data_IF_590974889460
#
_entry.id   IF_590974889460
#
_cell.length_a   1.000
_cell.length_b   1.000
_cell.length_c   1.000
_cell.angle_alpha   90.00
_cell.angle_beta   90.00
_cell.angle_gamma   90.00
#
_symmetry.space_group_name_H-M   'P 1'
#
loop_
_entity.id
_entity.type
_entity.pdbx_description
1 polymer ?
#
# COMPACT_ATOMS: atom_id res chain seq x y z
N UNK A 1 78.06 32.41 43.55
CA UNK A 1 77.16 31.78 44.48
C UNK A 1 75.54 31.49 43.55
N UNK A 2 75.26 30.86 43.19
CA UNK A 2 73.97 30.61 41.98
C UNK A 2 72.92 29.53 42.74
N UNK A 3 71.80 29.90 43.42
CA UNK A 3 70.96 28.84 43.59
C UNK A 3 70.40 28.30 42.70
N UNK A 4 70.40 26.94 42.53
CA UNK A 4 69.63 26.20 40.70
C UNK A 4 68.59 25.68 42.15
N UNK A 5 67.08 26.23 41.51
CA UNK A 5 65.89 25.90 41.91
C UNK A 5 64.98 24.95 40.68
N UNK A 6 65.19 23.91 41.36
CA UNK A 6 64.69 22.78 40.89
C UNK A 6 62.81 22.70 40.72
N UNK A 7 62.43 22.86 39.57
CA UNK A 7 61.28 22.76 39.00
C UNK A 7 60.68 21.05 38.81
N UNK A 8 60.11 20.66 39.64
CA UNK A 8 59.20 19.39 39.70
C UNK A 8 57.74 19.79 38.55
N UNK A 9 58.07 19.37 37.31
CA UNK A 9 56.71 19.13 36.79
C UNK A 9 55.96 17.99 36.82
N UNK A 10 54.50 18.39 37.56
CA UNK A 10 53.53 17.25 38.02
C UNK A 10 53.08 16.62 36.65
N UNK A 11 53.42 15.91 35.93
CA UNK A 11 52.12 15.40 34.78
C UNK A 11 50.94 14.41 35.20
N UNK A 12 50.06 15.48 35.24
CA UNK A 12 48.72 14.79 35.27
C UNK A 12 48.35 14.04 34.18
N UNK A 13 47.77 12.51 34.15
CA UNK A 13 47.43 11.68 32.92
C UNK A 13 45.72 12.14 33.29
N UNK A 14 45.15 12.67 32.75
CA UNK A 14 43.58 13.08 32.83
C UNK A 14 43.38 11.72 31.67
N UNK A 15 43.08 10.51 32.54
CA UNK A 15 42.41 9.18 31.70
C UNK A 15 40.58 9.44 31.69
N UNK A 16 40.76 9.98 30.31
CA UNK A 16 39.12 9.92 30.19
C UNK A 16 38.61 9.26 29.77
N UNK A 17 37.89 8.59 30.40
CA UNK A 17 36.74 7.52 30.39
C UNK A 17 35.97 7.79 28.91
N UNK A 18 36.21 7.47 27.86
CA UNK A 18 35.32 7.66 26.48
C UNK A 18 34.26 6.57 27.15
N UNK A 19 33.53 6.78 27.72
CA UNK A 19 31.76 5.85 27.69
C UNK A 19 31.68 5.73 26.19
N UNK A 20 31.94 4.38 25.62
CA UNK A 20 31.29 4.67 24.16
C UNK A 20 30.10 3.81 24.51
N UNK A 21 29.21 4.85 24.00
CA UNK A 21 27.82 4.53 24.18
C UNK A 21 27.54 3.80 22.84
N UNK A 22 27.36 1.94 22.78
CA UNK A 22 26.90 1.35 22.18
C UNK A 22 25.77 1.85 21.62
N UNK A 23 25.46 2.19 20.57
CA UNK A 23 23.87 3.10 20.09
C UNK A 23 23.74 1.21 19.29
N UNK A 24 22.85 0.66 19.90
CA UNK A 24 22.57 -0.30 19.52
C UNK A 24 21.45 -0.07 18.45
N UNK A 25 21.82 0.05 17.02
CA UNK A 25 21.11 0.26 15.86
C UNK A 25 19.46 -0.68 16.12
N UNK A 26 18.20 -0.31 16.19
CA UNK A 26 17.50 -0.66 16.51
C UNK A 26 17.22 -1.53 15.14
N UNK A 27 16.87 -2.86 14.86
CA UNK A 27 16.41 -3.48 13.35
C UNK A 27 15.49 -2.85 12.87
N UNK A 28 15.48 -2.80 11.47
CA UNK A 28 14.44 -2.66 10.96
C UNK A 28 14.24 -3.07 9.56
N UNK A 29 12.34 -2.96 9.44
CA UNK A 29 11.88 -3.74 8.38
C UNK A 29 11.54 -2.70 7.92
N UNK A 30 11.52 -2.75 6.14
CA UNK A 30 10.97 -2.19 4.97
C UNK A 30 10.10 -2.60 4.58
N UNK A 31 9.27 -1.73 4.19
CA UNK A 31 7.79 -2.96 3.58
C UNK A 31 6.92 -1.73 2.05
N UNK A 32 6.88 -2.47 1.14
CA UNK A 32 6.79 -1.62 -0.04
C UNK A 32 5.13 -2.12 0.13
N UNK A 33 4.37 -1.56 0.59
CA UNK A 33 2.77 -1.76 -0.03
C UNK A 33 2.05 -0.92 -1.09
N UNK A 34 0.91 -1.34 -1.43
CA UNK A 34 0.06 -0.87 -2.26
C UNK A 34 -0.88 -0.11 -1.20
N UNK A 35 -1.03 1.34 -1.88
CA UNK A 35 -1.64 2.62 -0.97
C UNK A 35 -3.41 1.92 -0.20
N UNK A 36 -3.98 1.42 -0.72
CA UNK A 36 -5.23 0.63 -0.28
C UNK A 36 -5.12 0.15 1.02
N UNK A 37 -3.90 -0.50 1.39
CA UNK A 37 -3.37 -1.29 2.51
C UNK A 37 -3.00 -0.22 3.43
N UNK A 38 -2.89 1.15 3.68
CA UNK A 38 -2.06 1.84 4.09
C UNK A 38 -2.95 1.79 5.81
N UNK A 39 -4.41 1.69 6.34
CA UNK A 39 -4.72 2.17 7.24
C UNK A 39 -4.36 0.52 8.10
N UNK A 40 -4.82 -0.42 7.13
CA UNK A 40 -4.31 -1.64 7.91
C UNK A 40 -3.00 -1.99 8.38
N UNK A 41 -1.89 -2.32 7.80
CA UNK A 41 -1.00 -1.95 7.69
C UNK A 41 -0.10 -1.26 8.76
N UNK A 42 -0.68 -0.33 8.71
CA UNK A 42 0.01 1.16 9.76
C UNK A 42 -0.16 0.39 11.28
N UNK A 43 -1.61 0.45 11.48
CA UNK A 43 -2.16 -0.71 12.64
C UNK A 43 -1.64 -1.82 12.70
N UNK A 44 -0.87 -2.68 12.26
CA UNK A 44 -0.51 -3.75 12.15
C UNK A 44 1.07 -3.69 12.71
N UNK A 45 1.54 -2.44 12.20
CA UNK A 45 3.26 -2.28 12.45
C UNK A 45 3.21 -1.74 14.07
N UNK A 46 2.56 -0.81 14.18
CA UNK A 46 1.99 -0.34 15.30
C UNK A 46 2.56 -1.60 16.45
N UNK A 47 0.99 -2.61 16.25
CA UNK A 47 0.97 -3.65 17.26
C UNK A 47 2.22 -4.49 16.83
N UNK A 48 3.06 -4.57 15.76
CA UNK A 48 4.28 -5.42 15.90
C UNK A 48 5.20 -4.69 16.99
N UNK A 49 5.42 -3.59 16.72
CA UNK A 49 6.39 -2.44 17.25
C UNK A 49 6.33 -2.39 18.02
N UNK A 50 5.15 -2.47 18.74
CA UNK A 50 4.90 -3.09 20.67
C UNK A 50 5.37 -4.23 21.68
N UNK A 51 5.26 -4.99 20.33
CA UNK A 51 5.89 -6.07 21.14
C UNK A 51 7.55 -7.03 20.63
N UNK A 52 8.39 -5.94 19.77
CA UNK A 52 9.08 -6.78 19.37
C UNK A 52 10.41 -5.14 19.15
N UNK A 53 11.14 -5.62 19.20
CA UNK A 53 12.23 -4.55 19.53
C UNK A 53 12.73 -4.02 17.95
N UNK A 54 11.98 -3.56 16.95
CA UNK A 54 12.21 -3.72 15.54
C UNK A 54 11.06 -2.33 15.21
N UNK A 55 12.36 -1.70 14.38
CA UNK A 55 10.84 -0.63 13.74
C UNK A 55 10.80 -0.96 12.30
N UNK A 56 8.91 -0.99 12.04
CA UNK A 56 8.88 -0.95 10.35
C UNK A 56 8.58 0.28 9.97
N UNK A 57 9.24 0.43 8.47
CA UNK A 57 8.77 1.60 7.83
C UNK A 57 8.22 1.36 6.67
N UNK A 58 7.12 1.36 7.04
CA UNK A 58 5.93 1.36 5.13
C UNK A 58 5.70 2.63 4.44
N UNK A 59 6.15 2.27 2.93
CA UNK A 59 6.12 3.56 1.71
C UNK A 59 4.69 2.64 1.12
N UNK A 60 3.78 3.89 0.91
CA UNK A 60 2.57 3.56 0.17
C UNK A 60 2.94 4.16 -0.85
N UNK A 61 2.26 3.16 -2.16
CA UNK A 61 1.85 3.71 -3.68
C UNK A 61 1.67 2.97 -4.19
N UNK A 62 1.15 3.61 -5.56
CA UNK A 62 0.47 2.20 -6.72
C UNK A 62 1.72 1.14 -6.63
N UNK A 63 0.92 0.02 -6.88
CA UNK A 63 1.87 -1.58 -6.43
C UNK A 63 2.81 -1.40 -8.48
N UNK A 64 2.74 -0.72 -9.19
CA UNK A 64 3.52 -0.26 -10.33
C UNK A 64 4.46 0.33 -10.00
N UNK A 65 4.36 1.44 -9.31
CA UNK A 65 5.29 2.46 -8.71
C UNK A 65 6.49 1.62 -7.38
N UNK A 66 5.83 0.88 -6.48
CA UNK A 66 6.57 0.20 -6.00
C UNK A 66 7.31 -0.92 -6.40
N UNK A 67 7.17 -1.52 -7.08
CA UNK A 67 7.66 -2.72 -8.13
C UNK A 67 8.84 -2.46 -8.62
N UNK A 68 8.58 -1.32 -9.63
CA UNK A 68 9.31 -0.34 -10.71
C UNK A 68 10.66 0.37 -9.57
N UNK A 69 10.38 0.62 -8.11
CA UNK A 69 11.46 0.91 -7.74
C UNK A 69 12.23 0.13 -6.46
N UNK A 70 12.23 -1.78 -6.58
CA UNK A 70 12.18 -2.40 -5.97
C UNK A 70 13.44 -2.34 -7.29
N UNK A 71 12.74 -2.81 -8.42
CA UNK A 71 14.04 -3.02 -9.84
C UNK A 71 15.05 -2.19 -9.43
N UNK A 72 14.36 -0.68 -9.19
CA UNK A 72 15.67 -0.16 -9.64
C UNK A 72 16.96 -0.30 -8.27
N UNK A 73 16.55 -1.13 -7.39
CA UNK A 73 17.11 -1.32 -5.84
C UNK A 73 17.40 -0.78 -4.61
N UNK A 74 15.44 0.09 -4.57
CA UNK A 74 15.23 0.28 -3.28
C UNK A 74 15.25 -0.59 -2.40
N UNK A 75 15.48 -0.17 -1.35
CA UNK A 75 16.13 -1.48 0.05
C UNK A 75 14.68 -1.50 0.44
N UNK A 76 14.10 -2.34 -0.18
CA UNK A 76 12.55 -3.25 0.37
C UNK A 76 12.97 -4.70 1.11
N UNK A 77 12.48 -5.08 2.24
CA UNK A 77 12.52 -6.26 2.85
C UNK A 77 11.29 -7.34 2.27
N UNK A 78 10.03 -6.23 2.20
CA UNK A 78 8.50 -7.34 1.95
C UNK A 78 7.76 -5.97 1.22
N UNK A 79 7.07 -6.49 0.21
CA UNK A 79 6.24 -6.35 -1.29
C UNK A 79 5.01 -6.68 -1.06
N UNK A 80 4.11 -5.84 -0.99
CA UNK A 80 2.47 -6.38 -0.27
C UNK A 80 2.19 -5.86 -2.12
N UNK A 81 1.78 -6.18 -3.16
CA UNK A 81 0.92 -5.32 -4.28
C UNK A 81 -0.33 -6.10 -3.83
N UNK A 82 -1.55 -4.67 -4.58
CA UNK A 82 -2.96 -5.20 -5.14
C UNK A 82 -3.12 -5.65 -6.37
N UNK A 83 -1.97 -6.44 -7.02
CA UNK A 83 -2.81 -7.23 -8.09
C UNK A 83 -1.44 -8.37 -8.28
N UNK A 84 -1.78 -9.28 -8.91
CA UNK A 84 -0.75 -10.76 -8.87
C UNK A 84 0.38 -10.15 -10.02
N UNK A 85 -0.22 -9.59 -11.06
CA UNK A 85 0.69 -9.23 -11.63
C UNK A 85 2.13 -8.27 -11.52
N UNK A 86 2.12 -7.63 -10.93
CA UNK A 86 3.38 -6.78 -9.99
C UNK A 86 3.76 -7.56 -9.25
N UNK A 87 3.55 -8.68 -8.85
CA UNK A 87 4.13 -9.77 -7.74
C UNK A 87 5.19 -10.80 -9.10
N UNK A 88 4.08 -11.15 -9.91
CA UNK A 88 5.11 -12.16 -11.25
C UNK A 88 6.07 -11.33 -11.86
N UNK A 89 5.64 -9.80 -11.80
CA UNK A 89 6.78 -8.81 -12.65
C UNK A 89 8.43 -8.52 -11.70
N UNK A 90 8.42 -9.43 -10.09
CA UNK A 90 9.02 -9.14 -9.53
C UNK A 90 9.93 -10.25 -9.66
N UNK A 91 8.82 -11.54 -9.26
CA UNK A 91 9.41 -12.60 -9.51
C UNK A 91 9.92 -12.89 -10.65
N UNK A 92 9.48 -12.52 -12.10
CA UNK A 92 10.23 -12.75 -13.48
C UNK A 92 11.56 -12.02 -13.33
N UNK A 93 11.73 -11.25 -12.75
CA UNK A 93 13.30 -10.34 -12.23
C UNK A 93 13.62 -11.08 -10.87
N UNK A 94 13.54 -12.28 -10.77
CA UNK A 94 14.32 -12.81 -9.45
C UNK A 94 14.30 -12.08 -8.33
N UNK A 95 13.39 -11.17 -8.12
CA UNK A 95 13.43 -10.16 -6.61
C UNK A 95 13.00 -10.51 -5.49
N UNK A 96 11.85 -11.16 -6.17
CA UNK A 96 10.76 -12.69 -5.19
C UNK A 96 10.81 -13.99 -5.25
N UNK A 97 10.94 -14.70 -4.88
CA UNK A 97 11.17 -16.17 -4.99
C UNK A 97 9.54 -17.08 -4.77
N UNK A 98 9.33 -17.93 -5.69
CA UNK A 98 7.70 -17.89 -5.81
C UNK A 98 7.49 -18.82 -4.67
N UNK A 99 8.72 -19.52 -3.46
CA UNK A 99 8.48 -19.75 -2.41
C UNK A 99 8.44 -19.32 -0.94
N UNK A 100 8.08 -17.83 -1.58
CA UNK A 100 8.34 -16.22 -0.68
C UNK A 100 7.36 -15.80 -0.94
N UNK A 101 6.16 -15.99 -1.35
CA UNK A 101 5.06 -15.29 -1.80
C UNK A 101 3.86 -15.93 -1.50
N UNK A 102 2.65 -15.33 -0.89
CA UNK A 102 1.33 -16.13 -0.84
C UNK A 102 0.44 -15.15 -1.00
N UNK A 103 -0.55 -15.37 -1.63
CA UNK A 103 -1.54 -14.63 -2.05
C UNK A 103 -2.36 -14.12 -0.90
N UNK A 104 -2.62 -13.45 0.26
CA UNK A 104 -3.00 -13.00 1.07
C UNK A 104 -4.47 -12.62 1.41
N UNK A 105 -5.10 -11.84 0.73
CA UNK A 105 -5.80 -11.00 1.06
C UNK A 105 -6.75 -11.05 -0.50
N UNK A 106 -8.18 -10.34 -0.28
CA UNK A 106 -9.39 -10.26 -1.69
C UNK A 106 -9.69 -8.78 -1.44
N UNK A 107 -10.17 -8.46 -2.50
CA UNK A 107 -11.07 -7.09 -2.22
C UNK A 107 -12.00 -7.09 -3.61
N UNK A 108 -12.83 -5.79 -3.50
CA UNK A 108 -14.15 -5.79 -4.46
C UNK A 108 -13.93 -4.46 -5.02
N UNK A 109 -14.36 -4.15 -6.48
CA UNK A 109 -14.26 -3.19 -6.92
C UNK A 109 -15.33 -2.16 -6.82
N UNK A 110 -15.45 -1.10 -6.53
CA UNK A 110 -16.99 -0.04 -6.47
C UNK A 110 -16.92 1.07 -7.14
N UNK A 111 -18.16 1.47 -7.21
CA UNK A 111 -18.19 2.91 -7.61
C UNK A 111 -18.76 3.67 -6.84
N UNK A 112 -18.00 4.98 -6.30
CA UNK A 112 -17.93 5.99 -5.08
C UNK A 112 -18.56 7.19 -6.18
N UNK A 113 -19.12 8.22 -4.83
CA UNK A 113 -19.67 9.57 -5.35
C UNK A 113 -19.27 10.23 -4.01
N UNK A 114 -19.01 11.62 -4.21
CA UNK A 114 -18.74 12.41 -3.24
C UNK A 114 -20.37 12.31 -2.35
N UNK A 115 -20.22 12.18 -0.97
CA UNK A 115 -21.44 12.36 0.03
C UNK A 115 -22.29 13.78 -0.14
N UNK A 116 -21.80 14.73 -0.23
CA UNK A 116 -23.00 15.69 -0.50
C UNK A 116 -23.72 15.38 -1.75
N UNK A 117 -23.03 14.63 -3.18
CA UNK A 117 -23.40 15.11 -4.22
C UNK A 117 -24.09 12.83 -4.25
N UNK A 118 -24.69 12.26 -3.35
CA UNK A 118 -24.98 11.25 -4.18
C UNK A 118 -25.58 11.12 -5.55
N UNK A 119 -25.41 10.13 -6.64
CA UNK A 119 -26.26 9.71 -7.36
C UNK A 119 -26.97 8.00 -7.62
N UNK A 120 -27.77 8.20 -8.54
CA UNK A 120 -28.29 6.15 -8.08
C UNK A 120 -27.35 6.13 -9.69
N UNK A 121 -26.67 5.21 -8.95
CA UNK A 121 -26.26 4.17 -10.49
C UNK A 121 -26.52 2.80 -10.41
N UNK A 122 -27.35 2.38 -11.30
CA UNK A 122 -27.29 0.80 -11.31
C UNK A 122 -26.16 0.59 -12.18
N UNK A 123 -25.10 -0.82 -11.94
CA UNK A 123 -23.77 -1.42 -12.88
C UNK A 123 -24.84 -2.34 -13.51
N UNK A 124 -24.46 -2.31 -14.98
CA UNK A 124 -24.91 -2.93 -15.73
C UNK A 124 -24.58 -3.01 -17.21
N UNK A 125 -25.11 -3.71 -17.97
CA UNK A 125 -25.09 -3.43 -19.38
C UNK A 125 -26.31 -2.51 -20.26
N UNK A 126 -27.86 -2.76 -19.25
CA UNK A 126 -28.78 -2.38 -19.82
C UNK A 126 -28.93 -0.75 -19.38
N UNK A 127 -28.59 -0.44 -18.01
CA UNK A 127 -28.21 0.93 -17.71
C UNK A 127 -26.91 2.02 -18.46
N UNK A 128 -28.10 3.21 -18.92
CA UNK A 128 -27.75 4.33 -19.67
C UNK A 128 -27.21 5.00 -18.21
N UNK A 129 -25.53 5.14 -17.86
CA UNK A 129 -25.34 6.10 -16.88
C UNK A 129 -24.94 7.01 -17.74
N UNK A 130 -24.82 7.44 -18.63
CA UNK A 130 -24.63 8.61 -19.43
C UNK A 130 -26.00 10.12 -19.03
N UNK A 131 -27.20 9.29 -18.51
CA UNK A 131 -28.06 10.22 -17.80
C UNK A 131 -27.95 10.78 -16.42
N UNK A 132 -27.14 9.64 -15.46
CA UNK A 132 -26.94 10.66 -14.48
C UNK A 132 -25.44 10.86 -13.95
N UNK A 133 -24.57 10.56 -15.03
CA UNK A 133 -22.96 10.74 -14.71
C UNK A 133 -22.56 11.00 -16.08
N UNK A 134 -22.27 12.70 -15.78
CA UNK A 134 -21.80 13.13 -17.29
C UNK A 134 -20.48 13.86 -16.73
N UNK A 135 -20.01 13.98 -15.66
CA UNK A 135 -18.90 14.52 -15.07
C UNK A 135 -17.56 13.42 -15.39
N UNK A 136 -16.52 13.92 -14.60
CA UNK A 136 -15.13 13.70 -14.44
C UNK A 136 -15.14 12.12 -14.03
N UNK A 137 -14.74 11.09 -14.18
CA UNK A 137 -14.52 9.93 -13.32
C UNK A 137 -13.11 9.46 -13.01
N UNK A 138 -12.90 9.28 -11.97
CA UNK A 138 -11.17 8.84 -11.23
C UNK A 138 -11.19 7.37 -11.00
N UNK A 139 -9.98 7.27 -11.57
CA UNK A 139 -9.53 5.88 -10.57
C UNK A 139 -7.63 5.88 -11.01
N UNK A 140 -7.16 5.02 -10.66
CA UNK A 140 -5.80 4.33 -10.87
C UNK A 140 -5.44 4.51 -12.47
N UNK A 141 -4.46 4.51 -12.66
CA UNK A 141 -3.93 4.69 -14.62
C UNK A 141 -4.37 2.98 -15.31
N UNK A 142 -5.16 2.97 -16.02
CA UNK A 142 -5.49 1.93 -16.37
C UNK A 142 -4.63 0.52 -17.04
N UNK A 143 -3.79 1.05 -17.58
CA UNK A 143 -2.42 0.84 -17.99
C UNK A 143 -1.56 0.42 -17.06
N UNK A 144 -1.04 0.73 -15.68
CA UNK A 144 0.05 0.76 -14.85
C UNK A 144 -0.82 0.00 -13.25
N UNK A 145 -1.49 0.44 -12.92
CA UNK A 145 -2.21 0.75 -11.59
C UNK A 145 -3.07 -0.31 -11.58
N UNK A 146 -2.67 -1.27 -10.38
CA UNK A 146 -3.81 -2.60 -10.26
C UNK A 146 -5.72 -1.59 -10.26
N UNK A 147 -5.92 -0.80 -9.39
CA UNK A 147 -7.41 -0.76 -9.32
C UNK A 147 -7.57 -0.24 -11.17
N UNK A 148 -6.79 0.59 -11.62
CA UNK A 148 -7.15 1.24 -13.14
C UNK A 148 -7.55 -0.14 -13.77
N UNK A 149 -6.64 -0.95 -13.64
CA UNK A 149 -6.51 -2.33 -14.19
C UNK A 149 -7.83 -2.98 -14.51
N UNK A 150 -8.33 -3.16 -12.96
CA UNK A 150 -9.33 -3.39 -13.00
C UNK A 150 -11.17 -3.00 -13.34
N UNK A 151 -10.50 -1.18 -13.29
CA UNK A 151 -11.90 -0.30 -13.23
C UNK A 151 -11.96 -1.05 -15.26
N UNK A 152 -10.63 -1.10 -15.60
CA UNK A 152 -10.96 -0.85 -17.10
C UNK A 152 -11.37 -2.47 -18.14
N UNK A 153 -11.03 -3.21 -17.20
CA UNK A 153 -11.50 -4.70 -17.23
C UNK A 153 -13.19 -5.03 -17.06
N UNK A 154 -13.55 -4.32 -16.01
CA UNK A 154 -14.87 -4.22 -15.51
C UNK A 154 -15.69 -3.28 -16.48
N UNK A 155 -15.24 -2.07 -16.72
CA UNK A 155 -15.79 -0.75 -17.63
C UNK A 155 -16.04 -1.99 -19.42
N UNK A 156 -15.24 -2.34 -19.80
CA UNK A 156 -15.24 -3.30 -20.92
C UNK A 156 -16.33 -3.97 -20.64
N UNK A 157 -15.95 -4.99 -19.72
CA UNK A 157 -17.41 -6.25 -19.86
C UNK A 157 -18.47 -5.55 -19.47
N UNK A 158 -18.75 -4.27 -18.82
CA UNK A 158 -20.20 -4.14 -19.11
C UNK A 158 -20.62 -2.63 -20.36
N UNK A 159 -19.67 -3.08 -21.46
CA UNK A 159 -19.69 -2.03 -22.13
C UNK A 159 -20.01 -0.86 -22.16
N UNK A 160 -19.09 -0.30 -20.60
CA UNK A 160 -19.04 1.33 -20.32
C UNK A 160 -17.71 1.83 -20.71
N UNK A 161 -16.83 1.02 -21.25
CA UNK A 161 -15.50 1.53 -21.31
C UNK A 161 -15.33 2.77 -22.07
N UNK A 162 -15.67 2.75 -23.29
CA UNK A 162 -15.66 3.37 -24.58
C UNK A 162 -15.90 5.22 -24.07
N UNK A 163 -17.44 5.08 -23.70
CA UNK A 163 -18.12 6.49 -22.93
C UNK A 163 -17.39 7.20 -21.92
N UNK A 164 -16.83 6.21 -20.84
CA UNK A 164 -16.06 6.76 -19.29
C UNK A 164 -14.65 6.86 -19.62
N UNK A 165 -14.02 6.06 -20.73
CA UNK A 165 -12.40 6.74 -20.82
C UNK A 165 -12.32 7.77 -21.44
N UNK A 166 -13.48 8.53 -21.94
CA UNK A 166 -13.30 10.13 -22.61
C UNK A 166 -13.28 11.17 -21.58
N UNK A 167 -13.27 10.45 -20.52
CA UNK A 167 -14.09 11.39 -19.10
C UNK A 167 -12.98 11.19 -18.19
N UNK A 168 -12.04 10.00 -18.20
CA UNK A 168 -11.21 9.94 -16.69
C UNK A 168 -10.16 10.17 -16.90
N UNK A 169 -9.91 10.73 -15.48
CA UNK A 169 -8.85 11.17 -14.47
C UNK A 169 -8.00 10.14 -13.82
N UNK A 170 -7.22 9.59 -14.98
CA UNK A 170 -6.25 8.68 -14.62
C UNK A 170 -5.10 9.00 -12.86
N UNK A 171 -4.94 8.50 -12.40
CA UNK A 171 -4.00 8.86 -11.03
C UNK A 171 -3.00 7.66 -10.74
N UNK A 172 -1.79 8.36 -9.92
CA UNK A 172 -0.53 7.35 -9.53
C UNK A 172 -1.73 6.07 -8.47
N UNK A 173 -2.22 6.34 -7.78
CA UNK A 173 -2.52 5.16 -7.01
C UNK A 173 -4.19 5.00 -6.49
N UNK A 174 -4.96 4.22 -6.15
CA UNK A 174 -6.52 4.52 -5.59
C UNK A 174 -6.66 5.64 -4.40
N UNK A 175 -5.94 5.90 -3.99
CA UNK A 175 -5.82 6.85 -2.65
C UNK A 175 -6.07 8.36 -3.37
N UNK A 176 -5.02 8.20 -4.10
CA UNK A 176 -5.84 9.31 -5.29
C UNK A 176 -6.30 9.55 -5.92
N UNK A 177 -7.11 8.84 -6.11
CA UNK A 177 -8.44 8.59 -6.99
C UNK A 177 -9.47 8.14 -5.60
N UNK A 178 -9.25 8.11 -4.50
CA UNK A 178 -10.63 8.63 -3.39
C UNK A 178 -10.76 10.00 -2.97
N UNK A 179 -9.38 10.36 -3.09
CA UNK A 179 -9.30 11.89 -2.67
C UNK A 179 -9.58 12.89 -3.73
N UNK A 180 -10.16 12.46 -4.85
CA UNK A 180 -10.42 13.54 -6.09
C UNK A 180 -11.56 13.40 -5.88
N UNK A 181 -12.35 12.38 -5.77
CA UNK A 181 -14.21 11.98 -5.43
C UNK A 181 -14.32 12.76 -4.22
N UNK A 182 -13.51 12.65 -2.63
CA UNK A 182 -13.81 13.29 -1.54
C UNK A 182 -13.70 14.78 -1.68
N UNK A 183 -13.22 15.13 -2.67
CA UNK A 183 -13.09 16.65 -2.70
C UNK A 183 -14.11 17.40 -3.91
N UNK A 184 -14.81 16.19 -4.60
CA UNK A 184 -15.86 16.61 -4.97
C UNK A 184 -15.26 17.33 -7.17
N UNK A 185 -13.86 16.89 -6.93
CA UNK A 185 -13.17 16.94 -8.32
C UNK A 185 -13.29 16.07 -9.52
N UNK A 186 -13.78 15.00 -9.20
CA UNK A 186 -14.56 13.95 -9.77
C UNK A 186 -15.87 13.66 -9.21
N UNK A 187 -16.90 13.43 -10.30
CA UNK A 187 -18.19 13.26 -10.03
C UNK A 187 -18.18 11.80 -9.40
N UNK A 188 -17.83 11.05 -10.28
CA UNK A 188 -17.22 9.31 -9.33
C UNK A 188 -16.14 8.83 -9.61
N UNK A 189 -15.69 7.88 -8.93
CA UNK A 189 -15.02 7.33 -8.79
C UNK A 189 -14.18 5.71 -8.63
N UNK A 190 -13.75 5.17 -9.24
CA UNK A 190 -13.66 3.78 -9.09
C UNK A 190 -12.61 2.99 -8.29
N UNK A 191 -12.79 2.42 -7.30
CA UNK A 191 -11.87 2.57 -6.09
C UNK A 191 -11.99 1.12 -5.65
N UNK A 192 -11.08 0.24 -4.56
CA UNK A 192 -11.65 -0.40 -3.60
C UNK A 192 -12.79 -0.48 -3.07
N UNK A 193 -13.54 -1.13 -2.43
CA UNK A 193 -14.27 -1.35 -1.10
C UNK A 193 -13.75 -1.09 0.28
N UNK A 194 -12.42 -1.34 0.38
CA UNK A 194 -11.41 -1.04 1.56
C UNK A 194 -11.43 0.61 1.28
N UNK A 195 -11.32 1.19 0.53
CA UNK A 195 -10.93 2.25 0.38
C UNK A 195 -12.45 3.13 0.56
N UNK A 196 -13.40 2.71 -0.09
CA UNK A 196 -14.58 3.70 0.20
C UNK A 196 -14.73 3.78 1.84
N UNK A 197 -14.41 2.54 2.44
CA UNK A 197 -14.95 2.50 3.64
C UNK A 197 -14.18 2.91 4.69
N UNK A 198 -13.35 3.31 3.73
CA UNK A 198 -12.54 4.15 5.51
C UNK A 198 -12.70 5.98 5.32
N UNK A 199 -13.08 6.40 4.03
CA UNK A 199 -13.69 7.98 3.73
C UNK A 199 -14.71 8.10 4.39
N UNK A 200 -15.15 9.07 5.16
CA UNK A 200 -16.27 9.99 5.49
C UNK A 200 -16.68 11.06 4.12
N UNK A 201 -16.41 11.23 3.65
CA UNK A 201 -16.50 11.49 2.51
C UNK A 201 -17.37 11.39 1.07
N UNK A 202 -17.05 10.04 0.90
CA UNK A 202 -17.47 9.64 -0.22
C UNK A 202 -18.63 8.10 0.24
N UNK A 203 -19.61 7.81 -0.57
CA UNK A 203 -20.63 6.70 -0.73
C UNK A 203 -20.58 6.00 -1.98
N UNK A 204 -20.64 4.96 -1.51
CA UNK A 204 -20.86 3.87 -2.55
C UNK A 204 -22.04 3.74 -3.43
N UNK A 205 -22.09 3.79 -4.52
CA UNK A 205 -23.29 4.47 -5.31
C UNK A 205 -23.24 3.18 -6.61
N UNK A 206 -22.55 2.03 -6.28
CA UNK A 206 -22.20 1.34 -7.38
C UNK A 206 -21.26 -0.02 -6.44
N UNK A 207 -21.72 -1.43 -6.70
CA UNK A 207 -20.81 -2.38 -7.08
C UNK A 207 -20.25 -3.05 -8.38
N UNK A 208 -19.03 -3.43 -8.79
CA UNK A 208 -19.50 -4.20 -10.40
C UNK A 208 -19.22 -5.80 -9.91
N UNK A 209 -20.33 -6.26 -10.63
CA UNK A 209 -20.60 -7.94 -10.21
C UNK A 209 -18.54 -8.47 -10.22
N UNK A 210 -18.06 -9.35 -9.70
CA UNK A 210 -17.19 -10.17 -9.49
C UNK A 210 -16.32 -10.82 -10.94
N UNK A 211 -17.38 -11.27 -11.78
CA UNK A 211 -17.37 -11.74 -13.38
C UNK A 211 -16.77 -11.01 -14.32
N UNK A 212 -17.34 -9.75 -13.75
CA UNK A 212 -16.58 -8.37 -14.69
C UNK A 212 -15.17 -7.82 -14.52
N UNK A 213 -14.75 -8.57 -13.86
CA UNK A 213 -12.98 -8.21 -13.85
C UNK A 213 -12.35 -9.60 -12.92
N UNK A 214 -10.97 -9.56 -13.07
CA UNK A 214 -10.07 -10.91 -12.62
C UNK A 214 -10.16 -10.38 -10.85
N UNK A 215 -10.04 -11.65 -10.12
CA UNK A 215 -10.32 -11.56 -8.69
C UNK A 215 -9.17 -10.87 -8.50
N UNK A 216 -9.83 -9.63 -7.52
CA UNK A 216 -8.43 -9.22 -6.81
C UNK A 216 -8.19 -9.56 -5.49
N UNK A 217 -6.26 -9.56 -5.86
CA UNK A 217 -5.64 -10.63 -5.11
C UNK A 217 -4.43 -9.82 -4.46
N UNK A 218 -3.85 -9.64 -3.46
CA UNK A 218 -3.26 -8.85 -2.39
C UNK A 218 -2.16 -10.15 -2.57
N UNK A 219 -1.14 -10.29 -3.21
CA UNK A 219 -0.16 -11.17 -2.79
C UNK A 219 0.93 -10.54 -1.85
N UNK A 220 1.58 -10.83 -0.97
CA UNK A 220 2.98 -10.77 -0.27
C UNK A 220 4.23 -11.34 -0.67
N UNK A 221 5.40 -10.52 -0.77
CA UNK A 221 6.09 -11.68 -1.03
C UNK A 221 7.84 -10.74 -0.38
N UNK A 222 8.13 -11.74 0.09
CA UNK A 222 9.68 -11.79 0.75
C UNK A 222 10.51 -10.88 -0.41
N UNK A 223 11.24 -9.94 -0.29
CA UNK A 223 12.25 -9.27 -1.17
C UNK A 223 13.48 -9.40 -0.71
N UNK A 224 13.83 -9.31 0.66
CA UNK A 224 15.15 -9.71 1.43
C UNK A 224 14.58 -10.38 2.73
N UNK A 225 15.48 -11.33 2.54
CA UNK A 225 15.56 -12.47 3.71
C UNK A 225 16.25 -12.13 5.05
N UNK A 226 16.06 -11.46 5.37
CA UNK A 226 16.60 -11.01 7.20
C UNK A 226 15.58 -11.70 8.22
N UNK A 227 16.23 -11.93 9.29
CA UNK A 227 15.54 -12.73 10.51
C UNK A 227 14.49 -11.65 10.67
N UNK A 228 14.24 -10.54 10.64
CA UNK A 228 12.95 -9.27 11.29
C UNK A 228 12.10 -9.20 10.02
N UNK A 229 12.61 -9.82 8.76
CA UNK A 229 11.53 -9.41 7.65
C UNK A 229 11.23 -10.68 7.96
N UNK A 230 11.73 -11.99 7.95
CA UNK A 230 10.92 -13.07 8.05
C UNK A 230 9.40 -13.20 9.08
N UNK A 231 10.25 -13.00 10.25
CA UNK A 231 9.09 -12.74 11.55
C UNK A 231 8.28 -11.45 11.13
N UNK A 232 8.58 -10.52 10.11
CA UNK A 232 7.02 -9.59 10.39
C UNK A 232 6.14 -9.90 9.17
N UNK A 233 6.91 -10.63 8.15
CA UNK A 233 6.32 -12.00 6.89
C UNK A 233 5.33 -12.49 7.44
N UNK A 234 5.44 -13.79 8.45
CA UNK A 234 5.11 -14.33 9.24
C UNK A 234 3.77 -13.59 10.04
N UNK A 235 4.19 -12.55 10.54
CA UNK A 235 2.91 -12.07 11.89
C UNK A 235 1.88 -11.65 10.97
N UNK A 236 2.53 -11.07 9.48
CA UNK A 236 1.34 -10.50 8.31
C UNK A 236 0.24 -11.88 8.27
N UNK A 237 0.51 -13.25 8.23
CA UNK A 237 -0.12 -13.95 8.08
C UNK A 237 -0.91 -14.56 9.35
N UNK A 238 -0.82 -13.94 10.65
CA UNK A 238 -1.28 -14.73 11.52
C UNK A 238 -3.01 -14.14 11.80
N UNK A 239 -3.49 -14.78 12.56
CA UNK A 239 -4.61 -14.79 13.10
C UNK A 239 -5.04 -13.18 13.73
N UNK A 240 -4.01 -12.82 14.15
CA UNK A 240 -4.07 -11.53 15.03
C UNK A 240 -4.10 -10.21 13.70
N UNK A 241 -3.23 -10.52 12.32
CA UNK A 241 -3.19 -9.63 11.28
C UNK A 241 -4.63 -9.82 10.69
N UNK A 242 -4.90 -11.23 10.80
CA UNK A 242 -6.41 -11.73 10.23
C UNK A 242 -7.41 -10.97 10.76
N UNK A 243 -7.65 -10.62 12.11
CA UNK A 243 -8.68 -9.70 12.49
C UNK A 243 -8.38 -8.19 12.00
N UNK A 244 -7.42 -8.05 12.18
CA UNK A 244 -7.30 -6.36 11.59
C UNK A 244 -7.45 -5.90 9.84
N UNK A 245 -6.79 -7.28 9.35
CA UNK A 245 -7.64 -7.09 7.88
C UNK A 245 -8.59 -7.04 7.21
N UNK A 246 -9.86 -7.73 8.36
CA UNK A 246 -11.47 -8.18 8.39
C UNK A 246 -11.98 -6.53 8.82
N UNK A 247 -11.47 -5.91 9.89
CA UNK A 247 -11.52 -4.97 10.03
C UNK A 247 -11.69 -3.95 9.07
N UNK A 248 -10.43 -3.88 8.10
CA UNK A 248 -10.16 -3.18 7.22
C UNK A 248 -11.37 -3.25 6.06
N UNK A 249 -11.91 -4.48 6.14
CA UNK A 249 -13.24 -4.64 4.93
C UNK A 249 -12.40 -5.70 3.73
N UNK A 250 -10.99 -6.00 3.59
CA UNK A 250 -10.51 -7.08 3.27
C UNK A 250 -10.80 -8.50 3.35
N UNK A 251 -10.87 -9.25 2.49
CA UNK A 251 -11.28 -10.88 2.42
C UNK A 251 -9.38 -11.37 2.90
N UNK A 252 -9.77 -12.23 3.79
CA UNK A 252 -8.60 -12.87 4.18
C UNK A 252 -8.61 -14.36 3.18
N UNK A 253 -7.75 -14.50 2.42
CA UNK A 253 -7.88 -15.91 1.39
C UNK A 253 -6.85 -17.15 1.94
N UNK A 254 -6.40 -17.20 3.22
CA UNK A 254 -6.01 -18.41 3.49
C UNK A 254 -7.11 -19.43 4.59
#
# INVERSE_FOLDING_TARGET
MVMIQKYRYALAICVGLFSCRQTFAVDRVTVYAAASLTNAINELDMIYEQKNKVQIKTSYAGSSTLAKQIEAGAPADIFISADVQWMDYLQNKQLVSTNDRVNLLGNRLVVIAPKARPIKLKIGKSFDFTRVAQGKWCTGDTKSVPVGKYAKQALTSIGWWDKVSTRLVETEDVRAALNFVARGECQLGIVYATDAAISKNVVIVGTFPENTYQSIIYPIGLVNKNTESMKFYKFLQSSQATKVFKKYGFSVLK
#
